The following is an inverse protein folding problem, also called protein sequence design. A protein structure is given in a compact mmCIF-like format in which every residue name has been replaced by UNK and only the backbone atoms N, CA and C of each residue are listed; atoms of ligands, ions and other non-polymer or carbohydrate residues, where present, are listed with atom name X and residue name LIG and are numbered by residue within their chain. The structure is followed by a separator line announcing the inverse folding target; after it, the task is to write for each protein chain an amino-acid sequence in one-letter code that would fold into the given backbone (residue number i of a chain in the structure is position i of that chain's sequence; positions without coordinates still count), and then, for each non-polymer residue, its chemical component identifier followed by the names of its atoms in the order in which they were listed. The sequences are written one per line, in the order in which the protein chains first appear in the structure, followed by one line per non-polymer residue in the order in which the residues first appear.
data_IF_178424564202
#
_entry.id   IF_178424564202
#
_cell.length_a   1.000
_cell.length_b   1.000
_cell.length_c   1.000
_cell.angle_alpha   90.00
_cell.angle_beta   90.00
_cell.angle_gamma   90.00
#
_symmetry.space_group_name_H-M   'P 1'
#
loop_
_entity.id
_entity.type
_entity.pdbx_description
1 polymer ?
#
# COMPACT_ATOMS: atom_id res chain seq x y z
N UNK A 1 -0.89 64.03 -77.77
CA UNK A 1 0.38 63.71 -78.61
C UNK A 1 1.05 62.59 -78.08
N UNK A 2 1.12 61.41 -78.29
CA UNK A 2 2.21 60.19 -78.84
C UNK A 2 2.43 59.55 -77.91
N UNK A 3 2.62 58.62 -77.74
CA UNK A 3 2.37 57.23 -78.15
C UNK A 3 3.27 56.39 -77.29
N UNK A 4 2.48 55.04 -77.37
CA UNK A 4 2.69 53.91 -78.01
C UNK A 4 3.87 52.96 -77.01
N UNK A 5 3.71 51.97 -76.91
CA UNK A 5 4.04 50.80 -77.39
C UNK A 5 3.85 49.70 -76.24
N UNK A 6 3.25 48.67 -77.09
CA UNK A 6 2.90 47.42 -76.67
C UNK A 6 4.86 46.38 -76.23
N UNK A 7 4.51 45.66 -74.99
CA UNK A 7 5.42 44.33 -75.60
C UNK A 7 5.17 43.49 -74.57
N UNK A 8 4.26 42.17 -74.93
CA UNK A 8 4.07 41.12 -74.05
C UNK A 8 5.10 40.06 -74.12
N UNK A 9 5.41 39.48 -72.81
CA UNK A 9 6.17 38.45 -72.72
C UNK A 9 5.74 37.63 -71.51
N UNK A 10 5.22 35.97 -71.95
CA UNK A 10 5.06 35.18 -71.28
C UNK A 10 5.72 34.81 -69.75
N UNK A 11 4.68 34.52 -69.11
CA UNK A 11 5.03 33.16 -69.03
C UNK A 11 6.55 32.61 -67.96
N UNK A 12 6.64 32.59 -66.60
CA UNK A 12 7.23 31.43 -65.83
C UNK A 12 6.42 31.13 -64.52
N UNK A 13 6.04 30.31 -64.55
CA UNK A 13 5.30 29.66 -63.09
C UNK A 13 6.47 28.81 -62.63
N UNK A 14 6.99 29.54 -60.95
CA UNK A 14 7.55 28.68 -60.40
C UNK A 14 7.11 28.80 -59.00
N UNK A 15 6.50 27.45 -58.89
CA UNK A 15 5.59 27.24 -57.19
C UNK A 15 6.68 27.47 -56.26
N UNK A 16 6.14 28.08 -55.49
CA UNK A 16 6.38 28.07 -53.84
C UNK A 16 6.60 26.76 -53.32
N UNK A 17 7.93 26.10 -52.59
CA UNK A 17 7.66 24.99 -52.14
C UNK A 17 6.96 25.34 -50.49
N UNK A 18 6.29 24.48 -50.28
CA UNK A 18 5.20 24.85 -49.22
C UNK A 18 5.94 24.41 -47.62
N UNK A 19 6.05 25.19 -47.04
CA UNK A 19 6.89 25.32 -45.67
C UNK A 19 5.75 24.16 -44.88
N UNK A 20 6.24 23.20 -44.47
CA UNK A 20 5.31 22.38 -43.74
C UNK A 20 5.79 22.82 -42.44
N UNK A 21 5.37 23.40 -41.50
CA UNK A 21 5.22 23.75 -40.55
C UNK A 21 5.33 21.92 -39.34
N UNK A 22 5.96 21.85 -38.94
CA UNK A 22 6.23 20.58 -38.53
C UNK A 22 6.02 20.61 -37.08
N UNK A 23 4.67 20.53 -36.39
CA UNK A 23 4.03 20.93 -35.15
C UNK A 23 4.92 19.72 -34.21
N UNK A 24 5.91 20.06 -33.55
CA UNK A 24 6.60 19.77 -32.62
C UNK A 24 5.16 19.86 -31.47
N UNK A 25 5.05 17.98 -31.47
CA UNK A 25 4.38 17.87 -30.78
C UNK A 25 5.16 17.48 -29.46
N UNK A 26 4.50 18.27 -28.46
CA UNK A 26 4.75 18.51 -26.58
C UNK A 26 5.18 16.78 -26.37
N UNK A 27 5.61 16.14 -25.75
CA UNK A 27 6.16 15.02 -25.02
C UNK A 27 4.91 15.18 -24.21
N UNK A 28 3.57 14.20 -24.83
CA UNK A 28 2.72 13.23 -23.55
C UNK A 28 3.70 12.53 -22.16
N UNK A 29 3.59 13.44 -21.43
CA UNK A 29 4.15 13.10 -20.01
C UNK A 29 3.41 11.78 -19.66
N UNK A 30 3.70 10.62 -20.36
CA UNK A 30 2.84 9.11 -19.90
C UNK A 30 3.37 9.46 -18.07
N UNK A 31 2.11 9.73 -17.19
CA UNK A 31 2.21 9.37 -16.55
C UNK A 31 1.88 7.64 -16.19
N UNK A 32 3.15 7.41 -15.99
CA UNK A 32 3.53 6.29 -15.12
C UNK A 32 2.43 6.17 -14.23
N UNK A 33 1.36 6.03 -13.85
CA UNK A 33 1.05 5.08 -12.78
C UNK A 33 0.94 4.33 -12.49
N UNK A 34 2.62 3.83 -11.98
CA UNK A 34 3.26 2.76 -11.56
C UNK A 34 1.35 2.29 -10.55
N UNK A 35 0.98 1.64 -11.46
CA UNK A 35 -0.59 0.74 -10.25
C UNK A 35 0.69 -0.11 -9.13
N UNK A 36 0.35 0.58 -8.01
CA UNK A 36 1.06 0.18 -6.70
C UNK A 36 0.50 -1.68 -7.00
N UNK A 37 1.05 -2.42 -6.42
CA UNK A 37 0.64 -3.89 -6.33
C UNK A 37 -0.55 -3.63 -5.48
N UNK A 38 -1.45 -3.70 -5.80
CA UNK A 38 -2.33 -3.67 -4.90
C UNK A 38 -2.53 -4.78 -4.30
N UNK A 39 -2.18 -4.76 -2.30
CA UNK A 39 -2.25 -5.68 -1.82
C UNK A 39 -3.67 -6.45 -1.71
N UNK A 40 -3.94 -7.25 -2.53
CA UNK A 40 -5.39 -7.63 -3.12
C UNK A 40 -5.86 -8.84 -1.90
N UNK A 41 -7.20 -8.53 -1.62
CA UNK A 41 -7.62 -9.51 -0.74
C UNK A 41 -7.32 -11.16 -1.06
N UNK A 42 -6.10 -11.95 -0.52
CA UNK A 42 -5.64 -13.28 -0.47
C UNK A 42 -6.08 -14.11 0.69
N UNK A 43 -6.29 -13.45 1.34
CA UNK A 43 -6.92 -14.25 2.50
C UNK A 43 -8.39 -14.58 2.79
N UNK A 44 -8.59 -13.79 2.25
CA UNK A 44 -10.20 -13.81 2.50
C UNK A 44 -11.19 -12.86 3.71
N UNK A 45 -9.85 -12.44 4.31
CA UNK A 45 -10.34 -11.03 5.53
C UNK A 45 -10.17 -9.96 4.89
N UNK A 46 -11.74 -9.25 4.86
CA UNK A 46 -11.06 -8.21 4.42
C UNK A 46 -10.85 -6.96 5.09
N UNK A 47 -11.45 -7.56 6.63
CA UNK A 47 -11.36 -6.12 7.46
C UNK A 47 -9.56 -6.54 8.28
N UNK A 48 -9.21 -7.79 8.69
CA UNK A 48 -7.97 -7.98 8.66
C UNK A 48 -6.74 -7.33 7.26
N UNK A 49 -6.83 -7.12 5.66
CA UNK A 49 -6.16 -6.69 4.99
C UNK A 49 -6.44 -5.36 4.94
N UNK A 50 -7.76 -4.84 5.25
CA UNK A 50 -7.86 -3.75 5.46
C UNK A 50 -6.59 -3.23 6.67
N UNK A 51 -6.69 -3.35 7.77
CA UNK A 51 -5.86 -3.18 9.11
C UNK A 51 -4.32 -3.48 8.39
N UNK A 52 -4.13 -4.37 8.00
CA UNK A 52 -3.16 -4.59 7.70
C UNK A 52 -2.22 -3.28 6.65
N UNK A 53 -2.77 -3.16 5.77
CA UNK A 53 -2.62 -2.29 4.79
C UNK A 53 -2.51 -0.98 4.89
N UNK A 54 -3.89 -0.46 6.19
CA UNK A 54 -3.58 0.97 6.74
C UNK A 54 -2.32 1.22 7.42
N UNK A 55 -2.20 0.09 8.24
CA UNK A 55 -1.09 0.43 9.68
C UNK A 55 0.27 0.38 8.71
N UNK A 56 0.54 -0.63 7.69
CA UNK A 56 1.67 -0.69 6.53
C UNK A 56 2.01 0.91 6.02
N UNK A 57 1.12 1.44 5.29
CA UNK A 57 1.10 2.69 4.59
C UNK A 57 1.45 3.96 5.99
N UNK A 58 0.72 3.95 7.36
CA UNK A 58 1.29 4.75 8.37
C UNK A 58 2.96 4.46 8.93
N UNK A 59 2.96 3.56 8.51
CA UNK A 59 4.82 3.28 8.76
C UNK A 59 5.39 3.15 7.92
N UNK A 60 5.60 2.91 6.67
CA UNK A 60 6.21 3.05 5.44
C UNK A 60 6.35 4.32 4.45
N UNK A 61 4.94 5.32 4.25
CA UNK A 61 4.63 6.26 3.83
C UNK A 61 4.45 7.44 4.58
N UNK A 62 4.66 7.29 5.99
CA UNK A 62 4.40 8.65 6.74
C UNK A 62 3.03 9.77 6.57
N UNK A 63 2.07 8.31 5.97
CA UNK A 63 0.68 8.52 6.10
C UNK A 63 -0.32 8.25 7.52
N UNK A 64 -1.16 9.21 7.60
CA UNK A 64 -1.82 9.29 8.50
C UNK A 64 -3.02 8.66 8.66
N UNK A 65 -3.41 7.70 9.45
CA UNK A 65 -3.77 6.63 9.84
C UNK A 65 -5.44 7.30 10.07
N UNK A 66 -6.20 7.87 9.62
CA UNK A 66 -7.09 8.73 10.14
C UNK A 66 -7.42 8.77 9.10
N UNK A 67 -6.79 9.01 7.74
CA UNK A 67 -7.08 9.38 6.37
C UNK A 67 -7.08 8.09 5.73
N UNK A 68 -5.76 7.23 5.96
CA UNK A 68 -5.92 6.41 4.91
C UNK A 68 -6.67 5.13 5.31
N UNK A 69 -7.24 4.40 6.46
CA UNK A 69 -8.02 3.63 7.16
C UNK A 69 -9.33 4.05 6.24
N UNK A 70 -10.09 5.18 6.60
CA UNK A 70 -11.44 5.55 5.84
C UNK A 70 -11.46 5.47 4.53
N UNK A 71 -10.63 5.75 4.04
CA UNK A 71 -10.43 5.69 2.77
C UNK A 71 -10.40 4.19 1.92
N UNK A 72 -9.23 3.12 2.67
CA UNK A 72 -9.44 2.02 1.81
C UNK A 72 -10.73 1.24 2.35
N UNK A 73 -11.43 1.46 3.45
CA UNK A 73 -12.96 0.69 3.63
C UNK A 73 -13.93 1.26 2.53
N UNK A 74 -13.26 2.69 2.12
CA UNK A 74 -14.55 3.33 0.73
C UNK A 74 -14.27 2.36 -0.50
N UNK A 75 -13.06 2.50 -0.98
CA UNK A 75 -12.63 1.54 -2.03
C UNK A 75 -12.72 0.07 -1.58
N UNK A 76 -12.46 -0.30 -1.07
CA UNK A 76 -12.91 -1.53 -1.15
C UNK A 76 -14.39 -2.10 -0.33
N UNK A 77 -15.04 -1.22 -0.67
CA UNK A 77 -16.69 -1.39 0.18
C UNK A 77 -16.52 -2.41 1.28
N UNK A 78 -15.91 -2.20 2.29
CA UNK A 78 -15.72 -2.68 3.68
C UNK A 78 -16.93 -1.85 4.17
N UNK A 79 -17.90 -2.44 5.04
CA UNK A 79 -19.01 -2.15 5.72
C UNK A 79 -19.27 -2.68 6.90
N UNK A 80 -20.30 -2.20 7.75
CA UNK A 80 -20.79 -2.83 9.16
C UNK A 80 -19.31 -3.15 10.11
N UNK A 81 -19.87 -4.62 10.32
CA UNK A 81 -19.11 -5.22 11.87
C UNK A 81 -17.32 -5.28 11.25
N UNK A 82 -17.12 -5.76 9.88
CA UNK A 82 -15.68 -5.79 9.13
C UNK A 82 -15.30 -4.57 9.25
N UNK A 83 -16.09 -3.31 8.98
CA UNK A 83 -15.04 -1.60 8.87
C UNK A 83 -14.89 -1.58 10.46
N UNK A 84 -15.35 -2.15 11.56
CA UNK A 84 -15.95 -1.48 12.74
C UNK A 84 -14.64 -2.37 13.03
N UNK A 85 -14.28 -4.02 13.01
CA UNK A 85 -13.25 -4.35 13.15
C UNK A 85 -11.89 -4.43 12.50
N UNK A 86 -11.70 -3.75 11.25
CA UNK A 86 -10.71 -2.72 10.89
C UNK A 86 -10.18 -2.00 11.51
N UNK A 87 -11.45 -1.54 11.80
CA UNK A 87 -10.92 0.03 12.79
C UNK A 87 -10.35 0.13 13.82
N UNK A 88 -10.65 -0.92 14.81
CA UNK A 88 -10.15 -1.25 15.75
C UNK A 88 -9.07 -2.05 15.97
N UNK A 89 -8.78 -2.95 14.78
CA UNK A 89 -7.37 -3.36 14.29
C UNK A 89 -6.37 -2.28 14.17
N UNK A 90 -6.24 -1.57 13.26
CA UNK A 90 -5.10 -0.46 12.91
C UNK A 90 -5.60 0.29 13.64
N UNK A 91 -6.07 0.97 14.93
CA UNK A 91 -6.11 2.08 15.38
C UNK A 91 -5.61 1.41 16.44
N UNK A 92 -5.98 0.60 17.10
CA UNK A 92 -5.80 -0.07 18.14
C UNK A 92 -3.90 -0.51 18.42
N UNK A 93 -3.91 -1.13 17.32
CA UNK A 93 -2.11 -1.40 17.02
C UNK A 93 -1.30 -0.27 17.00
N UNK A 94 -1.91 0.86 16.43
CA UNK A 94 -1.39 2.34 16.09
C UNK A 94 -1.10 2.65 17.30
N UNK A 95 -2.53 2.79 18.69
CA UNK A 95 -2.09 3.03 19.73
C UNK A 95 -1.12 2.49 20.29
N UNK A 96 -0.97 1.36 20.10
CA UNK A 96 -0.40 0.51 21.48
C UNK A 96 1.19 -0.05 20.65
N UNK A 97 2.08 0.77 19.75
CA UNK A 97 2.74 0.04 18.95
C UNK A 97 4.19 0.00 20.04
N UNK A 98 4.40 0.87 21.13
CA UNK A 98 5.43 0.90 21.68
C UNK A 98 5.34 -0.69 22.80
N UNK A 99 4.59 -0.88 23.00
CA UNK A 99 4.16 -2.34 23.83
C UNK A 99 4.16 -3.31 23.11
N UNK A 100 3.63 -3.29 22.15
CA UNK A 100 3.57 -4.40 20.86
C UNK A 100 5.13 -4.86 20.26
N UNK A 101 5.93 -3.92 20.63
CA UNK A 101 7.67 -4.27 19.78
C UNK A 101 7.69 -4.44 21.22
N UNK A 102 7.90 -3.88 22.22
CA UNK A 102 8.73 -4.77 23.44
C UNK A 102 8.11 -6.29 23.54
N UNK A 103 7.06 -6.87 23.67
CA UNK A 103 6.31 -7.96 23.10
C UNK A 103 6.84 -8.47 22.16
N UNK A 104 7.15 -8.48 21.27
CA UNK A 104 7.39 -8.79 19.69
C UNK A 104 9.39 -8.89 19.93
N UNK A 105 9.79 -8.02 20.68
CA UNK A 105 11.71 -8.02 20.43
C UNK A 105 11.77 -9.00 21.79
N UNK A 106 10.98 -9.34 22.67
CA UNK A 106 11.39 -10.54 23.77
C UNK A 106 11.05 -11.50 23.07
N UNK A 107 10.67 -12.09 22.03
CA UNK A 107 10.28 -13.33 21.29
C UNK A 107 10.94 -13.24 20.12
N UNK A 108 12.14 -12.43 19.58
CA UNK A 108 12.49 -12.08 18.68
C UNK A 108 13.93 -12.53 18.91
N UNK A 109 14.39 -12.96 17.70
CA UNK A 109 15.93 -13.79 17.71
C UNK A 109 17.02 -12.04 16.80
N UNK A 110 15.92 -11.58 16.50
CA UNK A 110 16.57 -10.43 15.60
C UNK A 110 15.93 -9.20 15.68
N UNK A 111 16.80 -8.03 15.81
CA UNK A 111 16.66 -6.66 15.81
C UNK A 111 15.19 -6.29 14.99
N UNK A 112 13.97 -5.65 15.63
CA UNK A 112 12.71 -5.04 14.94
C UNK A 112 13.37 -4.36 13.83
N UNK A 113 14.24 -3.57 13.89
CA UNK A 113 14.83 -2.36 12.77
C UNK A 113 15.33 -3.24 11.50
N UNK A 114 15.33 -4.99 11.89
CA UNK A 114 15.71 -5.70 10.26
C UNK A 114 15.20 -6.40 9.92
N UNK A 115 13.66 -6.34 11.07
CA UNK A 115 12.80 -7.00 10.15
C UNK A 115 12.11 -6.28 8.43
N UNK A 116 11.61 -6.49 7.56
CA UNK A 116 10.90 -6.48 6.77
C UNK A 116 9.59 -5.85 6.82
N UNK A 117 9.38 -4.29 6.64
CA UNK A 117 7.73 -3.53 7.26
C UNK A 117 6.48 -4.33 7.02
N UNK A 118 6.64 -5.05 6.31
CA UNK A 118 5.35 -5.97 6.08
C UNK A 118 5.03 -7.12 7.18
N UNK A 119 6.30 -7.92 7.86
CA UNK A 119 6.36 -9.19 8.59
C UNK A 119 6.22 -8.38 9.88
N UNK A 120 7.32 -7.28 9.98
CA UNK A 120 6.59 -6.49 11.27
C UNK A 120 5.15 -6.26 11.23
N UNK A 121 4.36 -5.61 10.35
CA UNK A 121 3.04 -5.49 10.68
C UNK A 121 2.47 -5.87 10.71
N UNK A 122 2.13 -7.11 9.87
CA UNK A 122 1.93 -8.87 10.59
C UNK A 122 1.86 -9.48 11.92
N UNK A 123 3.17 -9.05 12.23
CA UNK A 123 3.44 -9.26 14.12
C UNK A 123 2.83 -8.14 15.21
N UNK A 124 2.90 -7.18 14.76
CA UNK A 124 1.95 -6.44 15.02
C UNK A 124 0.53 -6.03 15.78
N UNK A 125 -0.04 -6.47 14.46
CA UNK A 125 -1.77 -7.06 14.00
C UNK A 125 -2.10 -8.16 14.94
N UNK A 126 -1.24 -9.32 14.90
CA UNK A 126 -1.51 -10.40 15.44
C UNK A 126 -1.13 -10.48 16.98
N UNK A 127 -0.22 -10.02 17.47
CA UNK A 127 0.24 -9.29 19.17
C UNK A 127 -0.96 -8.56 19.44
N UNK A 128 -1.50 -7.71 18.91
CA UNK A 128 -2.66 -6.66 18.93
C UNK A 128 -3.69 -7.80 19.69
N UNK A 129 -4.39 -8.74 18.12
CA UNK A 129 -5.34 -9.44 18.15
C UNK A 129 -5.03 -10.41 19.72
N UNK A 130 -3.85 -11.26 20.07
CA UNK A 130 -4.00 -11.74 21.14
C UNK A 130 -3.76 -11.21 22.72
N UNK A 131 -3.28 -10.12 22.62
CA UNK A 131 -2.95 -9.74 24.21
C UNK A 131 -4.30 -8.53 24.42
N UNK A 132 -4.83 -7.99 23.20
CA UNK A 132 -5.75 -6.87 23.25
C UNK A 132 -7.25 -6.86 23.26
N UNK A 133 -7.12 -8.09 22.20
CA UNK A 133 -8.77 -8.76 21.75
C UNK A 133 -9.58 -10.16 22.48
N UNK A 134 -10.37 -10.43 21.95
CA UNK A 134 -11.28 -11.37 22.48
C UNK A 134 -11.45 -12.54 21.50
N UNK A 135 -10.40 -12.23 20.40
CA UNK A 135 -10.27 -13.14 19.05
C UNK A 135 -9.27 -14.55 19.60
N UNK A 136 -9.73 -15.23 18.80
CA UNK A 136 -8.95 -16.53 19.18
C UNK A 136 -8.04 -16.90 18.51
N UNK A 137 -6.86 -16.92 19.54
CA UNK A 137 -5.55 -17.24 19.08
C UNK A 137 -5.10 -17.80 17.98
N UNK A 138 -5.89 -18.92 17.54
CA UNK A 138 -5.66 -19.50 16.69
C UNK A 138 -5.85 -18.82 15.11
N UNK A 139 -7.04 -18.27 15.11
CA UNK A 139 -6.96 -17.46 14.11
C UNK A 139 -6.35 -16.03 14.10
N UNK A 140 -6.14 -15.24 15.04
CA UNK A 140 -4.57 -14.44 15.21
C UNK A 140 -3.75 -14.75 14.67
N UNK A 141 -2.89 -15.87 14.83
CA UNK A 141 -1.45 -16.25 14.52
C UNK A 141 -2.02 -16.59 12.99
N UNK A 142 -2.58 -17.56 12.71
CA UNK A 142 -3.36 -18.66 10.74
C UNK A 142 -3.53 -16.91 9.50
N UNK A 143 -3.90 -16.10 10.96
CA UNK A 143 -4.51 -14.51 9.76
C UNK A 143 -3.32 -13.74 9.53
N UNK A 144 -2.09 -13.18 10.55
CA UNK A 144 -1.15 -13.02 10.61
C UNK A 144 -0.24 -13.10 9.65
N UNK A 145 0.07 -15.07 9.63
CA UNK A 145 0.90 -15.71 8.70
C UNK A 145 0.72 -15.63 7.43
N UNK A 146 -0.52 -15.14 7.31
CA UNK A 146 -1.27 -15.25 5.63
C UNK A 146 -1.18 -14.27 5.07
N UNK A 147 -1.58 -13.11 6.02
CA UNK A 147 -0.80 -11.51 5.63
C UNK A 147 0.53 -11.20 5.22
N UNK A 148 1.65 -11.84 6.20
CA UNK A 148 2.72 -11.67 5.67
C UNK A 148 2.80 -12.54 4.51
N UNK A 149 2.42 -13.52 4.04
CA UNK A 149 2.64 -14.53 2.74
C UNK A 149 1.86 -13.56 1.72
N UNK A 150 0.74 -12.85 2.00
CA UNK A 150 0.04 -12.51 0.86
C UNK A 150 0.84 -11.14 0.39
N UNK A 151 1.85 -10.64 1.39
CA UNK A 151 2.71 -9.40 0.94
C UNK A 151 3.93 -9.68 0.22
N UNK A 152 4.37 -11.28 0.06
CA UNK A 152 5.49 -11.29 -0.27
C UNK A 152 6.14 -12.02 0.32
N UNK A 153 6.27 -12.24 1.37
CA UNK A 153 6.96 -12.41 2.35
C UNK A 153 6.77 -13.90 3.35
N UNK A 154 6.86 -14.78 2.47
CA UNK A 154 6.37 -16.35 2.44
C UNK A 154 7.54 -16.61 3.44
N UNK A 155 8.36 -16.24 2.87
CA UNK A 155 10.09 -17.27 3.66
C UNK A 155 9.81 -16.59 5.38
N UNK A 156 9.19 -15.43 5.89
CA UNK A 156 9.04 -15.41 6.97
C UNK A 156 7.83 -15.76 7.85
N UNK A 157 7.82 -17.01 6.83
CA UNK A 157 6.11 -17.72 7.75
C UNK A 157 6.45 -17.93 8.56
N UNK A 158 7.19 -19.02 8.88
CA UNK A 158 7.61 -19.59 10.26
C UNK A 158 8.60 -19.09 11.16
N UNK A 159 8.97 -17.91 10.92
CA UNK A 159 9.34 -16.75 11.94
C UNK A 159 7.91 -16.21 12.27
N UNK A 160 7.38 -15.43 11.54
CA UNK A 160 5.93 -15.01 11.99
C UNK A 160 4.92 -15.91 12.99
N UNK A 161 5.01 -17.05 12.48
CA UNK A 161 4.25 -18.33 13.22
C UNK A 161 5.04 -18.33 14.85
N UNK A 162 6.56 -18.42 14.71
CA UNK A 162 6.71 -18.52 15.69
C UNK A 162 6.81 -17.88 16.93
N UNK A 163 7.04 -16.47 16.71
CA UNK A 163 6.68 -15.40 17.41
C UNK A 163 5.57 -15.43 17.98
N UNK A 164 4.80 -15.33 17.19
CA UNK A 164 3.12 -15.27 17.52
C UNK A 164 2.52 -16.51 18.34
N UNK A 165 2.93 -17.74 18.14
CA UNK A 165 2.73 -18.74 19.19
C UNK A 165 3.46 -18.71 20.70
N UNK A 166 4.49 -18.12 20.16
CA UNK A 166 4.90 -17.53 21.39
C UNK A 166 4.49 -16.67 22.51
N UNK A 167 4.16 -15.54 21.93
CA UNK A 167 3.25 -14.70 22.10
C UNK A 167 1.72 -15.15 22.81
N UNK A 168 1.02 -16.26 22.17
CA UNK A 168 -0.32 -16.69 22.81
C UNK A 168 0.07 -17.47 24.01
N UNK A 169 1.08 -18.08 24.10
CA UNK A 169 1.30 -18.94 25.47
C UNK A 169 1.90 -18.22 26.91
N UNK A 170 2.21 -17.39 26.29
CA UNK A 170 2.21 -16.08 27.49
C UNK A 170 1.28 -15.59 27.93
N UNK A 171 0.79 -15.81 28.93
CA UNK A 171 -0.98 -14.69 29.32
C UNK A 171 -0.31 -13.47 29.05
N UNK A 172 -1.38 -12.60 28.80
CA UNK A 172 -1.55 -11.14 28.62
C UNK A 172 -1.29 -10.71 29.83
N UNK A 173 -1.29 -10.91 31.46
CA UNK A 173 -0.25 -10.28 32.79
C UNK A 173 0.83 -10.68 32.80
N UNK A 174 1.30 -12.04 32.50
CA UNK A 174 2.63 -11.75 32.18
C UNK A 174 3.68 -10.71 31.61
N UNK A 175 3.05 -9.90 30.37
CA UNK A 175 3.60 -9.15 29.42
C UNK A 175 3.28 -7.48 30.38
N UNK A 176 2.22 -7.62 31.00
CA UNK A 176 2.24 -6.07 31.28
C UNK A 176 2.52 -6.11 32.78
#
# INVERSE_FOLDING_TARGET
MSGGFRSRTKSAQQGKPGQSQSRQGKPKQRHNTQKRPQAHSRIGDAAREAAFDAVLRVETEDAFGNLVLPQILRERKVKGRDAAFATELAYGTLRTLGVLDAVIAECSSRPLTELDPAVLTALRLGTYQLLMTRVDDHAAVDTSVRLAEAAGQGKAKGFVNGILRTVARTSAHEWM
#
